data_IF_349208986181
#
_entry.id   IF_349208986181
#
_cell.length_a   1.000
_cell.length_b   1.000
_cell.length_c   1.000
_cell.angle_alpha   90.00
_cell.angle_beta   90.00
_cell.angle_gamma   90.00
#
_symmetry.space_group_name_H-M   'P 1'
#
loop_
_entity.id
_entity.type
_entity.pdbx_description
1 polymer ?
#
# COMPACT_ATOMS: atom_id res chain seq x y z
N UNK A 1 -6.43 8.36 0.15
CA UNK A 1 -6.08 7.22 -0.01
C UNK A 1 -6.64 6.48 0.48
N UNK A 2 -7.16 5.28 -0.08
CA UNK A 2 -8.27 4.09 0.90
C UNK A 2 -7.62 3.41 2.27
N UNK A 3 -8.51 3.06 3.32
CA UNK A 3 -7.60 2.67 4.47
C UNK A 3 -7.26 1.16 4.17
N UNK A 4 -7.57 0.33 3.01
CA UNK A 4 -6.40 -0.17 2.80
C UNK A 4 -5.00 -0.01 2.28
N UNK A 5 -5.79 0.58 1.38
CA UNK A 5 -4.15 0.98 0.41
C UNK A 5 -3.11 1.57 1.68
N UNK A 6 -3.55 2.21 2.50
CA UNK A 6 -2.49 2.70 3.22
C UNK A 6 -1.67 2.26 4.47
N UNK A 7 -2.91 0.97 5.12
CA UNK A 7 -2.57 -0.25 5.83
C UNK A 7 -1.29 -1.06 5.65
N UNK A 8 -1.72 -1.49 4.04
CA UNK A 8 -0.62 -2.60 3.12
C UNK A 8 0.97 -1.56 3.33
N UNK A 9 0.54 -0.39 2.57
CA UNK A 9 2.07 0.32 2.35
C UNK A 9 2.61 0.51 3.93
N UNK A 10 1.75 0.86 4.60
CA UNK A 10 2.71 0.97 6.30
C UNK A 10 3.59 -0.39 6.90
N UNK A 11 2.37 -1.55 6.60
CA UNK A 11 3.02 -2.91 6.54
C UNK A 11 4.05 -3.26 5.96
N UNK A 12 4.33 -2.67 4.93
CA UNK A 12 4.97 -2.99 3.96
C UNK A 12 6.52 -2.47 3.94
N UNK A 13 6.43 -0.93 4.48
CA UNK A 13 7.26 -0.05 3.97
C UNK A 13 8.13 0.41 5.72
N UNK A 14 6.93 0.29 7.03
CA UNK A 14 7.33 0.49 8.07
C UNK A 14 7.63 -1.18 8.95
N UNK A 15 7.37 -2.24 8.89
CA UNK A 15 7.33 -2.90 9.59
C UNK A 15 7.61 -4.18 8.11
N UNK A 16 8.40 -3.50 7.18
CA UNK A 16 9.33 -4.56 6.35
C UNK A 16 8.60 -5.74 6.10
N UNK A 17 7.28 -6.18 6.11
CA UNK A 17 6.33 -7.10 5.89
C UNK A 17 6.40 -7.62 4.13
N UNK A 18 6.92 -8.76 3.82
CA UNK A 18 6.17 -9.38 2.56
C UNK A 18 4.78 -9.03 2.04
N UNK A 19 4.57 -9.08 0.82
CA UNK A 19 3.35 -9.29 0.51
C UNK A 19 2.73 -10.56 1.14
N UNK A 20 3.23 -11.75 0.77
CA UNK A 20 3.05 -12.74 1.46
C UNK A 20 2.52 -12.67 3.00
N UNK A 21 2.96 -11.97 3.75
CA UNK A 21 3.06 -11.72 5.30
C UNK A 21 1.89 -11.05 5.30
N UNK A 22 1.60 -9.86 4.32
CA UNK A 22 0.64 -8.73 4.41
C UNK A 22 -0.71 -9.46 4.11
N UNK A 23 -0.33 -10.50 3.27
CA UNK A 23 -1.62 -11.15 2.55
C UNK A 23 -2.52 -12.28 3.71
N UNK A 24 -1.58 -12.82 4.54
CA UNK A 24 -2.23 -13.58 5.58
C UNK A 24 -2.86 -12.67 6.95
N UNK A 25 -1.93 -11.75 7.10
CA UNK A 25 -2.27 -11.01 8.32
C UNK A 25 -3.18 -9.86 7.84
N UNK A 26 -4.05 -9.80 6.71
CA UNK A 26 -5.20 -9.12 6.49
C UNK A 26 -6.47 -9.93 5.99
N UNK A 27 -6.01 -11.31 5.82
CA UNK A 27 -7.01 -12.47 5.71
C UNK A 27 -7.20 -11.93 3.72
N UNK A 28 -6.31 -11.22 3.27
CA UNK A 28 -6.90 -11.14 1.70
C UNK A 28 -5.96 -11.69 0.56
N UNK A 29 -5.94 -12.03 -0.52
CA UNK A 29 -5.20 -12.41 -1.53
C UNK A 29 -4.19 -11.83 -1.92
N UNK A 30 -3.00 -12.42 -2.24
CA UNK A 30 -1.56 -11.64 -2.44
C UNK A 30 -1.52 -10.65 -3.55
N UNK A 31 -2.44 -10.95 -4.82
CA UNK A 31 -2.76 -10.21 -5.62
C UNK A 31 -3.51 -8.91 -4.86
N UNK A 32 -4.26 -8.88 -4.46
CA UNK A 32 -5.17 -7.61 -3.76
C UNK A 32 -4.11 -7.03 -3.12
N UNK A 33 -3.09 -7.23 -2.45
CA UNK A 33 -1.74 -6.52 -1.69
C UNK A 33 -1.29 -6.09 -2.82
N UNK A 34 -0.88 -6.67 -3.98
CA UNK A 34 -0.24 -5.69 -4.75
C UNK A 34 -0.58 -4.72 -5.79
N UNK A 35 -2.18 -5.04 -5.56
CA UNK A 35 -3.25 -3.83 -6.41
C UNK A 35 -2.96 -2.72 -5.07
N UNK A 36 -3.22 -2.71 -4.49
CA UNK A 36 -3.36 -2.12 -3.17
C UNK A 36 -2.10 -0.83 -2.61
N UNK A 37 -0.93 -2.08 -3.06
CA UNK A 37 0.67 -1.43 -3.16
C UNK A 37 0.48 -0.30 -4.46
N UNK A 38 -0.07 -0.61 -5.25
CA UNK A 38 0.08 0.08 -7.11
C UNK A 38 -0.60 1.46 -6.70
N UNK A 39 -1.79 1.21 -5.85
CA UNK A 39 -2.78 2.50 -5.74
C UNK A 39 -2.24 3.36 -4.51
N UNK A 40 -1.55 2.92 -3.69
CA UNK A 40 -1.12 3.60 -2.11
C UNK A 40 0.24 4.42 -3.57
N UNK A 41 0.87 3.97 -3.81
CA UNK A 41 2.07 4.38 -4.35
C UNK A 41 1.68 5.71 -5.45
N UNK A 42 0.94 5.33 -6.15
CA UNK A 42 0.24 6.19 -7.20
C UNK A 42 -0.61 7.86 -6.47
N UNK A 43 -1.41 6.98 -5.41
CA UNK A 43 -1.68 8.16 -4.61
C UNK A 43 -0.63 9.11 -4.19
N UNK A 44 0.19 8.16 -3.53
CA UNK A 44 1.51 9.66 -3.08
C UNK A 44 2.18 9.96 -4.10
N UNK A 45 2.15 9.64 -4.85
CA UNK A 45 2.84 10.64 -6.27
C UNK A 45 2.38 11.55 -7.27
N UNK A 46 0.76 11.03 -6.57
CA UNK A 46 -0.28 12.44 -7.12
C UNK A 46 -0.02 13.50 -6.21
N UNK A 47 0.16 13.58 -5.01
CA UNK A 47 0.10 14.38 -4.03
C UNK A 47 1.54 15.11 -4.01
N UNK A 48 2.30 14.29 -3.83
CA UNK A 48 3.93 15.04 -4.15
C UNK A 48 3.85 15.94 -5.45
N UNK A 49 3.38 15.41 -6.46
CA UNK A 49 3.48 16.60 -7.66
C UNK A 49 2.57 17.45 -7.73
N UNK A 50 1.15 17.69 -6.56
CA UNK A 50 0.38 18.63 -6.23
C UNK A 50 1.03 19.45 -5.20
N UNK A 51 1.90 18.79 -4.09
CA UNK A 51 2.15 20.03 -3.27
C UNK A 51 3.79 20.51 -3.68
N UNK A 52 4.49 20.28 -4.85
CA UNK A 52 5.69 20.94 -5.74
C UNK A 52 5.08 21.78 -6.73
N UNK A 53 3.86 22.41 -6.84
CA UNK A 53 2.87 23.27 -7.90
C UNK A 53 2.85 24.41 -7.24
#
# INVERSE_FOLDING_TARGET
MPPRCREVLILHKFESLSYAQIADRLGIAKNSVAAHMVKAISHLRSRFREASA
#
